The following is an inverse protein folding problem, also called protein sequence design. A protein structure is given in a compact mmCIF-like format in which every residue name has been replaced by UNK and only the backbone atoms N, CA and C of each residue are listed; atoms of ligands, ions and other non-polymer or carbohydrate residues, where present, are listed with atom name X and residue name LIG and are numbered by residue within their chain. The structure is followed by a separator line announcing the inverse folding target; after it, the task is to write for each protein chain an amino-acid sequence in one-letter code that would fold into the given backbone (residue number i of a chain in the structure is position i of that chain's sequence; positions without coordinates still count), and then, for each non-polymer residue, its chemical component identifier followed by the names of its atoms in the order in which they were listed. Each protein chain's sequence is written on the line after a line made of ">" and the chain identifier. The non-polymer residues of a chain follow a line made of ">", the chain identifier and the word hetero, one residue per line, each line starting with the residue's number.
data_IF_404745327071
#
_entry.id   IF_404745327071
#
_cell.length_a   1.000
_cell.length_b   1.000
_cell.length_c   1.000
_cell.angle_alpha   90.00
_cell.angle_beta   90.00
_cell.angle_gamma   90.00
#
_symmetry.space_group_name_H-M   'P 1'
#
loop_
_entity.id
_entity.type
_entity.pdbx_description
1 polymer ?
#
# COMPACT_ATOMS: atom_id res chain seq x y z
N UNK A 1 -12.48 -14.56 30.31
CA UNK A 1 -11.18 -13.83 29.84
C UNK A 1 -11.08 -12.57 30.20
N UNK A 2 -10.20 -11.81 31.04
CA UNK A 2 -10.09 -11.16 31.21
C UNK A 2 -9.35 -9.90 30.15
N UNK A 3 -10.14 -8.33 30.17
CA UNK A 3 -9.50 -7.29 29.36
C UNK A 3 -8.03 -7.63 28.85
N UNK A 4 -6.81 -8.00 30.24
CA UNK A 4 -5.70 -7.84 30.04
C UNK A 4 -5.25 -9.34 28.93
N UNK A 5 -5.83 -10.34 29.19
CA UNK A 5 -5.99 -11.61 28.69
C UNK A 5 -6.08 -11.35 27.09
N UNK A 6 -7.05 -10.58 26.91
CA UNK A 6 -7.55 -10.56 25.35
C UNK A 6 -6.67 -9.52 24.36
N UNK A 7 -6.01 -8.17 24.92
CA UNK A 7 -5.75 -7.06 24.56
C UNK A 7 -3.89 -6.88 24.69
N UNK A 8 -3.27 -7.03 25.90
CA UNK A 8 -1.97 -7.09 26.10
C UNK A 8 -1.27 -8.04 26.59
N UNK A 9 -1.69 -9.73 26.87
CA UNK A 9 -1.16 -10.84 27.21
C UNK A 9 -0.47 -11.72 25.67
N UNK A 10 -0.90 -11.09 24.41
CA UNK A 10 -0.28 -11.86 22.89
C UNK A 10 0.91 -10.65 23.15
N UNK A 11 1.57 -9.82 23.19
CA UNK A 11 2.21 -8.63 23.10
C UNK A 11 3.25 -8.95 24.44
N UNK A 12 2.58 -9.03 25.83
CA UNK A 12 3.77 -9.58 27.00
C UNK A 12 4.41 -10.59 26.72
N UNK A 13 4.07 -11.75 26.32
CA UNK A 13 4.05 -13.21 26.16
C UNK A 13 5.39 -13.44 24.84
N UNK A 14 5.14 -13.27 24.02
CA UNK A 14 5.65 -13.16 22.74
C UNK A 14 6.25 -12.20 22.01
N UNK A 15 7.71 -12.20 21.91
CA UNK A 15 8.35 -11.31 21.00
C UNK A 15 8.42 -10.96 19.58
N UNK A 16 7.78 -11.83 18.85
CA UNK A 16 7.40 -11.58 17.40
C UNK A 16 6.15 -11.12 17.46
N UNK A 17 5.35 -10.97 18.67
CA UNK A 17 3.93 -10.11 18.26
C UNK A 17 4.52 -9.06 18.41
N UNK A 18 5.71 -7.87 19.39
CA UNK A 18 6.28 -6.41 18.98
C UNK A 18 6.70 -6.37 17.75
N UNK A 19 7.91 -7.44 17.26
CA UNK A 19 8.20 -7.04 15.76
C UNK A 19 6.87 -6.99 14.76
N UNK A 20 5.77 -7.64 14.80
CA UNK A 20 4.66 -7.12 14.11
C UNK A 20 4.23 -6.26 14.57
N UNK A 21 3.67 -5.68 15.45
CA UNK A 21 3.23 -4.54 15.95
C UNK A 21 3.92 -3.68 15.31
N UNK A 22 5.52 -3.51 15.37
CA UNK A 22 5.92 -2.35 15.08
C UNK A 22 6.28 -2.50 13.51
N UNK A 23 6.02 -3.34 12.99
CA UNK A 23 6.50 -3.62 11.39
C UNK A 23 5.07 -2.58 10.53
N UNK A 24 3.84 -3.33 11.19
CA UNK A 24 2.31 -2.87 10.98
C UNK A 24 2.55 -1.04 11.27
N UNK A 25 2.90 -1.19 12.44
CA UNK A 25 3.07 0.87 12.71
C UNK A 25 3.79 1.43 11.53
N UNK A 26 5.17 1.07 11.67
CA UNK A 26 6.03 1.62 10.46
C UNK A 26 5.07 1.64 8.87
N UNK A 27 5.00 0.86 8.82
CA UNK A 27 4.07 0.46 7.05
C UNK A 27 2.30 1.54 7.33
N UNK A 28 1.88 1.76 8.27
CA UNK A 28 1.01 2.68 8.51
C UNK A 28 1.55 3.97 8.71
N UNK A 29 2.36 3.99 8.90
CA UNK A 29 2.67 5.79 9.10
C UNK A 29 3.17 6.05 7.61
N UNK A 30 3.68 5.41 6.44
CA UNK A 30 4.29 5.38 5.45
C UNK A 30 3.28 5.33 4.25
N UNK A 31 2.76 4.28 4.58
CA UNK A 31 1.50 3.60 3.30
C UNK A 31 0.71 4.09 3.27
N UNK A 32 -0.29 4.73 4.35
CA UNK A 32 -1.35 5.50 4.57
C UNK A 32 -1.39 6.52 3.97
N UNK A 33 -0.19 7.48 3.73
CA UNK A 33 -0.49 8.79 3.13
C UNK A 33 0.01 8.68 1.78
N UNK A 34 0.93 7.57 1.32
CA UNK A 34 1.41 7.33 0.06
C UNK A 34 -0.26 7.36 -0.31
N UNK A 35 -1.07 6.26 0.11
CA UNK A 35 -2.34 6.03 -0.84
C UNK A 35 -3.20 6.77 -0.47
N UNK A 36 -3.52 7.82 0.08
CA UNK A 36 -3.98 9.36 -0.06
C UNK A 36 -3.89 9.45 -1.22
N UNK A 37 -2.51 10.05 -1.31
CA UNK A 37 -2.00 10.79 -2.40
C UNK A 37 -2.64 9.73 -3.93
N UNK A 38 -2.23 8.64 -4.16
CA UNK A 38 -2.88 7.66 -4.93
C UNK A 38 -4.83 7.71 -5.15
N UNK A 39 -5.04 7.70 -4.15
CA UNK A 39 -6.82 7.69 -4.33
C UNK A 39 -7.14 9.37 -4.96
N UNK A 40 -6.36 10.18 -4.49
CA UNK A 40 -6.29 11.70 -4.96
C UNK A 40 -6.40 11.53 -6.07
N UNK A 41 -5.20 11.50 -6.96
CA UNK A 41 -5.13 11.36 -8.19
C UNK A 41 -5.65 10.31 -9.12
N UNK A 42 -6.73 9.45 -8.31
CA UNK A 42 -7.45 8.44 -9.24
C UNK A 42 -6.25 7.25 -10.01
N UNK A 43 -5.29 6.92 -9.49
CA UNK A 43 -4.52 6.07 -9.49
C UNK A 43 -4.68 5.49 -8.40
N UNK A 44 -5.95 4.22 -8.21
CA UNK A 44 -5.97 3.28 -7.07
C UNK A 44 -5.48 1.97 -7.68
N UNK A 45 -5.51 1.65 -8.80
CA UNK A 45 -4.93 0.52 -9.02
C UNK A 45 -3.71 0.12 -9.88
N UNK A 46 -2.87 1.49 -9.82
CA UNK A 46 -1.53 1.14 -10.03
C UNK A 46 -0.68 0.51 -8.84
N UNK A 47 -1.11 0.52 -7.54
CA UNK A 47 -0.53 0.34 -6.26
C UNK A 47 -0.50 -1.19 -6.44
N UNK A 48 -1.73 -1.64 -6.89
CA UNK A 48 -2.19 -3.20 -7.21
C UNK A 48 -0.87 -3.73 -8.21
N UNK A 49 -1.48 -3.20 -9.99
CA UNK A 49 -0.40 -2.90 -10.79
C UNK A 49 1.30 -3.21 -10.39
N UNK A 50 1.62 -2.34 -9.66
CA UNK A 50 3.16 -2.09 -9.10
C UNK A 50 3.35 -3.65 -8.02
N UNK A 51 2.42 -3.93 -7.38
CA UNK A 51 3.00 -5.38 -6.35
C UNK A 51 3.04 -6.33 -7.07
N UNK A 52 2.71 -6.46 -8.12
CA UNK A 52 2.81 -7.98 -9.29
C UNK A 52 3.65 -7.68 -10.08
N UNK A 53 4.03 -6.41 -10.76
CA UNK A 53 5.34 -5.92 -11.35
C UNK A 53 6.70 -6.28 -10.29
N UNK A 54 6.38 -6.39 -9.44
CA UNK A 54 7.71 -6.09 -8.42
C UNK A 54 7.94 -8.04 -8.30
N UNK A 55 7.16 -8.81 -8.27
CA UNK A 55 7.09 -10.61 -8.70
C UNK A 55 8.32 -11.14 -9.28
N UNK A 56 8.38 -10.52 -10.77
CA UNK A 56 9.32 -11.11 -11.60
C UNK A 56 10.80 -10.52 -11.05
N UNK A 57 10.82 -9.26 -10.35
CA UNK A 57 12.06 -9.53 -10.50
C UNK A 57 12.49 -9.72 -8.71
N UNK A 58 11.71 -10.03 -8.17
CA UNK A 58 11.92 -10.44 -6.72
C UNK A 58 12.42 -11.73 -7.17
N UNK A 59 11.62 -12.86 -8.40
CA UNK A 59 11.75 -13.63 -8.77
C UNK A 59 13.74 -13.89 -9.42
N UNK A 60 13.91 -12.76 -9.78
CA UNK A 60 15.20 -12.82 -11.23
C UNK A 60 16.11 -12.51 -9.86
N UNK A 61 15.97 -11.60 -8.53
CA UNK A 61 17.10 -11.80 -6.95
C UNK A 61 16.88 -13.08 -7.00
N UNK A 62 16.19 -14.03 -6.46
CA UNK A 62 16.34 -14.90 -6.35
C UNK A 62 16.91 -16.10 -6.81
N UNK A 63 16.86 -15.85 -8.32
CA UNK A 63 17.64 -16.56 -9.26
C UNK A 63 19.02 -16.21 -9.00
N UNK A 64 19.78 -15.40 -8.76
CA UNK A 64 20.93 -14.81 -8.54
C UNK A 64 21.79 -14.94 -6.94
N UNK A 65 21.03 -15.16 -6.12
CA UNK A 65 21.36 -14.90 -4.94
C UNK A 65 21.09 -15.69 -3.73
N UNK A 66 19.71 -16.81 -4.56
CA UNK A 66 19.31 -17.32 -3.68
C UNK A 66 17.97 -16.43 -2.48
N UNK A 67 17.78 -17.14 -1.74
CA UNK A 67 16.88 -16.51 -0.51
C UNK A 67 17.18 -15.48 0.55
N UNK A 68 18.45 -14.42 -0.54
CA UNK A 68 18.86 -13.30 0.08
C UNK A 68 17.93 -11.87 0.02
N UNK A 69 17.13 -11.76 0.88
CA UNK A 69 16.06 -10.43 0.95
C UNK A 69 16.93 -8.98 0.26
N UNK A 70 17.86 -8.99 0.33
CA UNK A 70 18.43 -7.90 0.09
C UNK A 70 18.52 -8.06 -2.46
N UNK A 71 18.64 -8.93 -2.43
CA UNK A 71 18.66 -9.01 -3.61
C UNK A 71 17.49 -9.22 -4.36
N UNK A 72 16.34 -9.77 -3.91
CA UNK A 72 14.72 -9.89 -3.87
C UNK A 72 14.23 -8.87 -3.75
N UNK A 73 14.76 -7.98 -3.01
CA UNK A 73 14.23 -6.45 -2.73
C UNK A 73 14.84 -5.06 -4.07
N UNK A 74 16.34 -5.38 -4.01
CA UNK A 74 16.61 -4.97 -5.33
C UNK A 74 16.32 -4.95 -6.95
N UNK A 75 16.33 -6.45 -7.44
CA UNK A 75 15.07 -7.35 -7.91
C UNK A 75 13.74 -6.56 -8.28
N UNK A 76 13.02 -6.71 -7.25
CA UNK A 76 11.70 -6.05 -6.99
C UNK A 76 11.59 -4.67 -7.31
N UNK A 77 12.51 -3.77 -6.81
CA UNK A 77 12.33 -2.33 -6.94
C UNK A 77 12.74 -2.09 -8.14
N UNK A 78 14.04 -2.67 -8.91
CA UNK A 78 14.36 -2.56 -10.12
C UNK A 78 12.94 -3.20 -11.16
N UNK A 79 12.65 -3.81 -11.22
CA UNK A 79 11.23 -4.55 -12.09
C UNK A 79 10.18 -3.41 -12.02
N UNK A 80 9.76 -2.98 -10.80
CA UNK A 80 8.60 -1.93 -10.24
C UNK A 80 9.03 -0.62 -10.74
N UNK A 81 10.12 -0.32 -10.65
CA UNK A 81 10.50 1.09 -11.14
C UNK A 81 10.82 1.29 -13.25
N UNK A 82 11.08 0.12 -13.33
CA UNK A 82 11.30 -0.09 -14.73
C UNK A 82 9.55 -0.16 -15.27
N UNK A 83 8.75 -0.81 -14.52
CA UNK A 83 7.01 -0.42 -15.39
C UNK A 83 6.52 0.82 -14.84
N UNK A 84 7.10 1.32 -13.78
CA UNK A 84 6.07 2.43 -13.48
C UNK A 84 7.17 3.30 -14.50
N UNK A 85 8.45 3.90 -15.03
CA UNK A 85 8.59 4.73 -15.80
C UNK A 85 8.33 4.15 -17.67
N UNK A 86 8.40 2.75 -17.59
CA UNK A 86 7.44 2.39 -18.71
C UNK A 86 6.15 2.66 -19.21
N UNK A 87 5.46 2.46 -17.85
CA UNK A 87 4.16 3.32 -17.83
C UNK A 87 3.69 4.49 -17.88
N UNK A 88 4.45 5.29 -17.26
CA UNK A 88 4.85 6.60 -17.47
C UNK A 88 5.27 7.29 -19.12
N UNK A 89 6.03 6.32 -19.37
CA UNK A 89 6.45 6.87 -20.63
C UNK A 89 5.57 6.58 -21.49
N UNK A 90 4.66 5.72 -21.83
CA UNK A 90 4.40 5.29 -22.84
C UNK A 90 2.87 6.03 -23.05
N UNK A 91 2.11 6.66 -21.66
CA UNK A 91 1.38 7.44 -21.29
C UNK A 91 1.55 8.61 -21.83
N UNK A 92 2.89 9.05 -22.09
CA UNK A 92 2.67 10.77 -22.87
C UNK A 92 2.91 10.52 -24.17
N UNK A 93 3.39 9.46 -24.55
CA UNK A 93 3.15 9.42 -26.14
C UNK A 93 2.21 8.75 -27.18
N UNK A 94 1.72 8.38 -26.31
CA UNK A 94 0.59 7.44 -26.74
C UNK A 94 -1.17 8.57 -25.81
N UNK A 95 -2.12 7.96 -26.77
CA UNK A 95 -3.78 9.00 -25.96
C UNK A 95 -4.02 7.74 -25.27
N UNK A 96 -3.51 6.95 -24.47
CA UNK A 96 -3.96 5.91 -23.21
C UNK A 96 -4.04 6.51 -22.22
N UNK A 97 -5.06 6.17 -21.19
CA UNK A 97 -4.87 6.56 -20.27
C UNK A 97 -4.14 6.05 -19.29
N UNK A 98 -2.93 6.37 -17.85
CA UNK A 98 -1.80 5.81 -17.63
C UNK A 98 -2.23 4.50 -16.81
N UNK A 99 -3.35 4.63 -16.24
CA UNK A 99 -4.23 2.98 -16.03
C UNK A 99 -4.34 1.92 -16.51
N UNK A 100 -4.65 2.47 -18.07
CA UNK A 100 -4.66 1.12 -18.76
C UNK A 100 -3.39 0.55 -19.43
N UNK A 101 -2.45 1.81 -19.62
CA UNK A 101 -1.06 1.38 -19.72
C UNK A 101 -0.34 0.56 -18.60
N UNK A 102 -0.58 0.85 -17.05
CA UNK A 102 -0.13 0.03 -16.25
C UNK A 102 -0.96 -1.22 -16.10
N UNK A 103 -2.05 -1.73 -16.60
CA UNK A 103 -2.28 -2.66 -16.71
C UNK A 103 -1.84 -3.73 -17.28
N UNK A 104 -1.67 -3.07 -18.61
CA UNK A 104 -0.90 -3.80 -20.22
C UNK A 104 0.55 -4.54 -19.15
N UNK A 105 1.27 -3.65 -19.18
CA UNK A 105 2.51 -3.50 -18.80
C UNK A 105 2.83 -4.73 -17.17
N UNK A 106 1.76 -4.43 -16.13
CA UNK A 106 1.97 -5.56 -15.19
C UNK A 106 1.25 -6.99 -15.52
N UNK A 107 0.41 -7.18 -16.68
CA UNK A 107 0.04 -8.32 -17.00
C UNK A 107 1.17 -8.98 -17.37
N UNK A 108 1.92 -8.41 -18.39
CA UNK A 108 2.95 -8.98 -19.50
C UNK A 108 4.53 -9.25 -18.29
N UNK A 109 4.40 -8.05 -17.31
CA UNK A 109 5.29 -8.40 -15.83
C UNK A 109 5.14 -9.94 -15.46
N UNK A 110 3.60 -10.35 -15.19
CA UNK A 110 3.49 -11.21 -14.23
C UNK A 110 3.50 -12.79 -14.74
N UNK A 111 3.30 -12.03 -16.38
CA UNK A 111 3.76 -13.60 -17.72
C UNK A 111 4.50 -13.64 -17.33
N UNK A 112 5.93 -12.96 -17.63
CA UNK A 112 7.36 -13.27 -17.46
C UNK A 112 7.62 -14.09 -16.01
N UNK A 113 6.71 -13.27 -15.20
CA UNK A 113 7.52 -13.69 -13.55
C UNK A 113 6.83 -15.11 -13.49
N UNK A 114 5.90 -15.75 -13.49
CA UNK A 114 5.69 -16.70 -14.19
C UNK A 114 6.38 -18.27 -14.48
N UNK A 115 6.87 -17.23 -16.11
CA UNK A 115 7.81 -18.39 -16.95
C UNK A 115 8.55 -18.76 -16.15
N UNK A 116 9.25 -17.32 -15.65
CA UNK A 116 10.81 -17.54 -14.84
C UNK A 116 10.69 -18.75 -13.81
N UNK A 117 9.95 -18.69 -13.03
CA UNK A 117 9.59 -19.58 -11.80
C UNK A 117 9.04 -21.09 -12.03
N UNK A 118 8.47 -21.19 -13.65
CA UNK A 118 8.30 -22.24 -13.95
C UNK A 118 9.20 -23.06 -14.16
N UNK A 119 10.20 -22.20 -15.28
CA UNK A 119 11.19 -22.91 -15.54
C UNK A 119 12.42 -23.59 -14.73
N UNK A 120 12.64 -22.64 -14.00
CA UNK A 120 13.24 -23.27 -12.78
C UNK A 120 13.46 -24.08 -11.41
N UNK A 121 11.94 -24.50 -12.03
CA UNK A 121 11.61 -26.02 -10.91
C UNK A 121 11.42 -26.02 -9.37
N UNK A 122 11.33 -24.27 -9.64
CA UNK A 122 11.45 -24.14 -7.68
C UNK A 122 10.00 -24.14 -7.11
N UNK A 123 9.95 -25.03 -6.07
CA UNK A 123 8.66 -25.45 -5.54
C UNK A 123 9.02 -24.12 -4.74
N UNK A 124 9.07 -22.69 -4.51
CA UNK A 124 8.53 -21.47 -3.95
C UNK A 124 7.54 -21.31 -4.28
N UNK A 125 6.43 -21.81 -3.13
CA UNK A 125 5.35 -21.28 -2.54
C UNK A 125 5.33 -20.03 -2.59
N UNK A 126 4.03 -20.00 -4.36
CA UNK A 126 3.96 -18.85 -4.71
C UNK A 126 2.86 -18.23 -3.78
N UNK A 127 2.11 -19.05 -2.89
CA UNK A 127 1.19 -18.59 -2.12
C UNK A 127 1.62 -18.26 -0.92
N UNK A 128 2.83 -18.56 -0.41
CA UNK A 128 3.65 -17.79 0.63
C UNK A 128 4.11 -16.98 0.70
N UNK A 129 4.91 -16.47 -0.84
CA UNK A 129 5.12 -15.16 -0.99
C UNK A 129 4.16 -14.20 -1.65
N UNK A 130 2.69 -14.40 -1.59
CA UNK A 130 1.55 -13.71 -2.27
C UNK A 130 0.98 -13.11 -0.49
N UNK A 131 0.99 -13.78 0.64
CA UNK A 131 0.12 -14.01 1.44
C UNK A 131 1.46 -13.61 2.64
N UNK A 132 2.32 -13.47 2.42
CA UNK A 132 3.35 -13.75 3.95
C UNK A 132 3.07 -13.84 5.10
N UNK A 133 3.90 -13.78 6.43
CA UNK A 133 3.29 -13.70 7.69
C UNK A 133 4.01 -12.38 8.26
N UNK A 134 3.03 -11.79 8.80
CA UNK A 134 3.59 -10.67 9.50
C UNK A 134 4.32 -11.23 10.89
N UNK A 135 3.56 -12.52 11.35
CA UNK A 135 4.43 -12.88 12.88
C UNK A 135 5.76 -13.43 12.24
N UNK A 136 6.09 -13.75 11.12
CA UNK A 136 7.37 -14.20 10.68
C UNK A 136 8.22 -13.00 10.14
N UNK A 137 7.98 -11.56 11.00
CA UNK A 137 9.30 -10.61 10.46
C UNK A 137 10.44 -10.81 11.61
N UNK A 138 11.55 -10.63 11.08
CA UNK A 138 12.93 -10.87 11.75
C UNK A 138 13.58 -9.21 12.02
N UNK A 139 14.26 -9.06 12.41
CA UNK A 139 15.19 -7.97 13.08
C UNK A 139 15.44 -7.43 11.78
N UNK A 140 16.24 -7.43 10.64
CA UNK A 140 16.43 -6.84 9.21
C UNK A 140 15.34 -6.86 8.70
N UNK A 141 14.26 -7.63 8.36
CA UNK A 141 13.29 -7.29 8.01
C UNK A 141 12.78 -5.81 8.42
N UNK A 142 12.36 -5.87 9.77
CA UNK A 142 11.75 -4.65 10.63
C UNK A 142 12.77 -3.54 10.10
N UNK A 143 14.23 -3.64 10.41
CA UNK A 143 14.44 -2.44 10.14
C UNK A 143 14.74 -1.75 8.07
N UNK A 144 14.45 -3.00 7.19
CA UNK A 144 14.27 -2.11 6.10
C UNK A 144 12.70 -1.43 6.34
N UNK A 145 11.92 -2.12 6.94
CA UNK A 145 10.23 -1.32 6.80
C UNK A 145 11.02 0.04 7.37
N UNK A 146 11.33 0.52 8.57
CA UNK A 146 11.62 1.13 9.82
C UNK A 146 12.25 2.11 8.81
N UNK A 147 13.48 1.63 7.74
CA UNK A 147 14.19 2.95 6.76
C UNK A 147 13.65 3.44 5.82
N UNK A 148 12.57 2.38 4.80
CA UNK A 148 11.53 2.91 3.39
C UNK A 148 10.64 3.86 4.57
N UNK A 149 10.42 3.63 5.69
CA UNK A 149 9.13 4.47 6.11
C UNK A 149 9.76 6.04 6.48
N UNK A 150 10.60 5.66 7.43
CA UNK A 150 11.31 7.17 7.26
C UNK A 150 11.80 7.76 6.54
N UNK A 151 12.15 7.12 5.79
CA UNK A 151 12.87 7.87 4.11
C UNK A 151 11.57 8.42 3.22
N UNK A 152 10.62 7.58 4.13
CA UNK A 152 9.04 8.24 2.85
C UNK A 152 8.27 8.97 3.44
N UNK A 153 8.28 9.20 4.86
CA UNK A 153 8.34 10.37 5.64
C UNK A 153 8.50 11.72 5.51
N UNK A 154 10.13 11.62 5.17
CA UNK A 154 11.02 12.77 5.26
C UNK A 154 10.60 13.10 3.93
N UNK A 155 10.33 12.23 2.89
CA UNK A 155 10.89 12.56 1.50
C UNK A 155 9.02 13.54 0.89
N UNK A 156 8.04 12.57 1.68
CA UNK A 156 7.13 13.00 1.78
C UNK A 156 6.33 14.47 2.02
N UNK A 157 7.35 14.87 3.61
CA UNK A 157 7.25 16.23 3.78
C UNK A 157 7.34 16.68 3.10
N UNK A 158 9.02 17.41 2.73
CA UNK A 158 9.50 17.75 1.49
C UNK A 158 8.83 17.79 0.46
N UNK A 159 8.17 16.99 -0.20
CA UNK A 159 7.40 17.12 -1.61
C UNK A 159 5.89 17.38 -1.15
N UNK A 160 5.49 17.55 0.17
CA UNK A 160 3.93 17.65 0.21
C UNK A 160 3.30 18.61 -1.06
N UNK A 161 3.76 19.51 -0.80
CA UNK A 161 3.19 21.13 -1.29
C UNK A 161 3.15 20.76 -2.71
N UNK A 162 4.21 20.78 -3.62
CA UNK A 162 3.79 20.27 -4.66
C UNK A 162 3.46 18.77 -5.36
N UNK A 163 2.89 17.70 -4.74
CA UNK A 163 2.09 16.85 -4.61
C UNK A 163 0.69 17.45 -4.68
N UNK A 164 0.08 17.91 -3.98
CA UNK A 164 -1.00 18.76 -3.25
C UNK A 164 -1.27 19.01 -4.59
N UNK A 165 -0.52 20.46 -4.97
CA UNK A 165 -0.98 21.40 -6.17
C UNK A 165 -0.79 20.31 -7.39
N UNK A 166 -0.03 19.39 -8.00
CA UNK A 166 -0.23 18.46 -8.76
C UNK A 166 -1.47 17.57 -8.59
N UNK A 167 -2.21 17.28 -7.50
CA UNK A 167 -3.25 16.33 -7.66
C UNK A 167 -4.30 17.25 -7.85
N UNK A 168 -4.28 18.66 -7.43
CA UNK A 168 -5.25 19.62 -7.80
C UNK A 168 -5.25 19.81 -9.29
N UNK A 169 -4.58 20.58 -9.31
CA UNK A 169 -4.00 21.01 -11.14
C UNK A 169 -2.98 21.20 -11.60
N UNK A 170 -2.59 19.73 -12.33
CA UNK A 170 -1.69 19.50 -12.67
C UNK A 170 -0.80 20.17 -14.28
N UNK A 171 -1.80 21.52 -14.69
CA UNK A 171 -1.84 22.21 -15.43
C UNK A 171 -1.09 23.31 -14.97
N UNK A 172 -1.33 23.59 -13.91
CA UNK A 172 -1.02 24.89 -12.83
C UNK A 172 0.38 24.36 -12.63
N UNK A 173 0.87 23.63 -11.69
CA UNK A 173 1.91 23.00 -11.54
C UNK A 173 2.88 23.34 -12.79
N UNK A 174 2.68 22.72 -14.11
CA UNK A 174 3.77 22.93 -15.25
C UNK A 174 4.01 24.03 -15.57
N UNK A 175 2.64 25.03 -15.42
CA UNK A 175 2.81 25.95 -15.82
C UNK A 175 4.08 26.95 -15.30
N UNK A 176 3.71 27.13 -13.49
CA UNK A 176 5.08 28.27 -12.84
C UNK A 176 5.88 27.62 -12.70
N UNK A 177 6.31 25.89 -12.16
CA UNK A 177 7.34 25.51 -11.91
C UNK A 177 8.15 24.56 -12.78
N UNK A 178 7.75 24.32 -14.30
CA UNK A 178 8.51 23.19 -15.74
C UNK A 178 8.50 21.06 -14.56
N UNK A 179 8.74 21.60 -13.47
CA UNK A 179 9.31 20.25 -12.74
C UNK A 179 7.94 19.10 -12.12
N UNK A 180 6.83 19.48 -12.52
CA UNK A 180 6.07 18.70 -12.42
C UNK A 180 5.91 16.85 -12.37
N UNK A 181 6.86 16.97 -13.67
CA UNK A 181 7.12 15.35 -14.22
C UNK A 181 8.02 14.53 -13.20
N UNK A 182 9.25 15.57 -12.27
CA UNK A 182 10.37 14.68 -11.36
C UNK A 182 9.43 14.79 -9.66
N UNK A 183 8.12 15.69 -9.72
CA UNK A 183 7.32 14.87 -8.46
C UNK A 183 7.05 14.03 -8.46
N UNK A 184 6.30 13.87 -9.59
CA UNK A 184 5.44 12.59 -10.57
C UNK A 184 6.53 11.40 -10.25
N UNK A 185 7.76 11.08 -10.27
CA UNK A 185 8.50 10.00 -10.77
C UNK A 185 8.90 9.77 -9.01
N UNK A 186 9.38 10.87 -8.22
CA UNK A 186 9.58 10.88 -7.21
C UNK A 186 8.57 10.28 -5.97
N UNK A 187 7.51 10.20 -6.62
CA UNK A 187 5.90 9.70 -5.99
C UNK A 187 6.25 8.33 -6.24
N UNK A 188 6.16 8.11 -7.27
CA UNK A 188 6.22 6.20 -7.65
C UNK A 188 7.79 5.94 -7.27
N UNK A 189 8.48 6.06 -7.16
CA UNK A 189 9.80 5.82 -6.53
C UNK A 189 9.35 5.47 -4.90
N UNK A 190 8.55 6.27 -4.33
CA UNK A 190 8.17 5.99 -2.76
C UNK A 190 7.24 5.02 -2.59
N UNK A 191 6.20 5.46 -3.82
CA UNK A 191 5.14 4.06 -3.95
C UNK A 191 5.63 2.42 -4.45
N UNK A 192 6.67 2.53 -5.13
CA UNK A 192 7.08 0.89 -5.06
C UNK A 192 8.31 1.01 -4.00
N UNK A 193 8.82 1.67 -3.39
CA UNK A 193 9.95 1.31 -2.41
C UNK A 193 8.99 0.88 -1.24
N UNK A 194 7.80 1.57 -0.89
CA UNK A 194 6.59 0.98 0.44
C UNK A 194 6.48 -0.45 -0.07
N UNK A 195 5.68 -0.47 -1.34
CA UNK A 195 5.26 -2.16 -1.99
C UNK A 195 6.59 -3.16 -1.68
N UNK A 196 7.81 -2.82 -2.28
CA UNK A 196 8.65 -4.22 -1.82
C UNK A 196 8.97 -3.99 -0.54
N UNK A 197 9.36 -2.90 0.32
CA UNK A 197 9.28 -3.35 1.75
C UNK A 197 8.50 -4.13 2.24
N UNK A 198 6.80 -3.23 2.05
CA UNK A 198 6.22 -4.44 2.57
C UNK A 198 5.94 -6.22 2.31
N UNK A 199 6.16 -5.95 0.84
CA UNK A 199 6.24 -7.07 0.19
C UNK A 199 7.03 -7.98 0.74
N UNK A 200 8.34 -7.79 1.03
CA UNK A 200 9.13 -8.90 1.62
C UNK A 200 8.93 -9.36 3.07
N UNK A 201 8.26 -8.27 3.77
CA UNK A 201 8.25 -8.13 5.22
C UNK A 201 6.68 -9.58 5.40
N UNK A 202 5.66 -8.67 4.64
CA UNK A 202 4.23 -8.96 4.97
C UNK A 202 3.02 -9.56 4.04
N UNK A 203 3.98 -9.87 2.48
CA UNK A 203 3.27 -10.16 1.36
C UNK A 203 2.74 -8.87 0.85
N UNK A 204 2.12 -8.62 -0.75
CA UNK A 204 1.67 -8.43 -1.78
C UNK A 204 0.40 -7.74 -1.13
N UNK A 205 -0.85 -8.88 -0.72
CA UNK A 205 -1.92 -8.56 -0.03
C UNK A 205 -1.66 -7.32 1.10
N UNK A 206 -0.97 -7.92 1.96
CA UNK A 206 -1.06 -6.72 3.33
C UNK A 206 -0.53 -5.47 2.62
N UNK A 207 0.44 -5.13 1.93
CA UNK A 207 1.28 -4.15 1.64
C UNK A 207 0.44 -3.28 0.85
N UNK A 208 -0.49 -3.66 -0.49
CA UNK A 208 -1.08 -3.03 -1.64
C UNK A 208 -3.00 -2.76 -0.50
N UNK A 209 -3.20 -3.39 0.27
CA UNK A 209 -4.64 -3.26 0.80
C UNK A 209 -3.87 -2.30 2.09
N UNK A 210 -3.29 -2.43 3.25
CA UNK A 210 -2.75 -1.25 4.18
C UNK A 210 -2.62 0.04 3.50
N UNK A 211 -2.01 0.23 2.22
CA UNK A 211 -2.02 1.32 1.45
C UNK A 211 -3.04 1.65 1.08
N UNK A 212 -4.30 1.05 0.24
CA UNK A 212 -5.20 1.81 -0.06
C UNK A 212 -6.24 1.61 0.53
N UNK A 213 -7.09 0.80 1.60
CA UNK A 213 -8.11 0.81 2.21
C UNK A 213 -8.09 1.46 2.96
N UNK A 214 -7.28 2.24 4.21
CA UNK A 214 -7.64 2.98 4.52
C UNK A 214 -7.52 4.57 4.33
N UNK A 215 -6.97 5.01 2.90
CA UNK A 215 -6.99 6.41 2.36
C UNK A 215 -8.12 5.99 1.36
N UNK A 216 -9.18 5.22 1.10
CA UNK A 216 -10.43 5.42 0.19
C UNK A 216 -11.40 5.06 1.69
N UNK A 217 -10.94 4.19 2.82
CA UNK A 217 -12.07 4.69 3.57
C UNK A 217 -12.31 6.20 4.67
N UNK A 218 -10.60 7.02 4.74
CA UNK A 218 -10.88 8.15 5.27
C UNK A 218 -11.34 9.23 4.37
N UNK A 219 -11.48 8.99 2.98
CA UNK A 219 -12.20 10.33 2.04
C UNK A 219 -13.62 10.16 1.84
N UNK A 220 -13.90 8.97 2.76
CA UNK A 220 -15.63 9.09 3.21
C UNK A 220 -15.88 9.96 4.01
N UNK A 221 -14.90 10.67 5.08
CA UNK A 221 -14.92 11.13 5.99
C UNK A 221 -14.81 12.22 6.55
N UNK A 222 -13.27 12.52 5.23
CA UNK A 222 -12.82 14.21 4.94
C UNK A 222 -12.55 14.69 3.75
N UNK A 223 -12.38 15.76 3.76
CA UNK A 223 -12.32 16.45 2.97
C UNK A 223 -10.76 17.06 2.24
N UNK A 224 -10.29 17.67 3.31
CA UNK A 224 -9.09 18.05 3.46
C UNK A 224 -8.06 17.37 3.59
N UNK A 225 -6.50 17.45 2.85
CA UNK A 225 -5.62 16.76 2.99
C UNK A 225 -4.94 16.12 4.14
N UNK A 226 -4.73 17.56 5.15
CA UNK A 226 -3.91 17.22 6.61
C UNK A 226 -4.95 16.00 7.27
N UNK A 227 -6.67 16.21 7.23
CA UNK A 227 -7.58 15.32 7.98
C UNK A 227 -7.43 14.09 7.07
N UNK A 228 -7.52 13.58 6.05
CA UNK A 228 -7.27 12.55 5.17
C UNK A 228 -6.03 12.15 5.50
N UNK A 229 -4.72 12.16 5.63
CA UNK A 229 -4.14 11.84 5.59
C UNK A 229 -3.73 11.22 7.01
N UNK A 230 -3.97 11.97 8.32
CA UNK A 230 -4.07 11.39 9.38
C UNK A 230 -5.07 10.39 9.76
N UNK A 231 -6.65 10.33 9.46
CA UNK A 231 -7.60 9.88 9.53
C UNK A 231 -7.34 8.49 8.89
N UNK A 232 -6.33 8.21 7.85
CA UNK A 232 -6.20 7.23 6.85
C UNK A 232 -5.11 6.37 7.77
N UNK A 233 -4.11 6.79 7.99
CA UNK A 233 -2.89 6.64 9.49
C UNK A 233 -3.77 6.27 10.61
N UNK A 234 -4.65 6.72 11.03
CA UNK A 234 -5.45 6.56 12.17
C UNK A 234 -5.95 4.85 11.81
N UNK A 235 -7.00 4.72 10.80
CA UNK A 235 -7.55 3.90 10.63
C UNK A 235 -6.71 2.51 10.78
N UNK A 236 -5.36 2.68 9.38
CA UNK A 236 -4.39 2.02 9.50
C UNK A 236 -3.84 1.09 10.48
N UNK A 237 -3.41 1.76 11.86
CA UNK A 237 -2.81 1.74 12.64
C UNK A 237 -4.17 0.96 13.85
N UNK A 238 -5.17 1.27 13.64
CA UNK A 238 -6.66 0.71 14.24
C UNK A 238 -6.51 -0.54 13.76
N UNK A 239 -6.79 -0.53 12.51
CA UNK A 239 -6.95 -2.28 11.64
C UNK A 239 -5.98 -3.09 11.62
N UNK A 240 -4.72 -2.54 11.83
CA UNK A 240 -3.64 -3.48 11.85
C UNK A 240 -3.58 -4.05 13.52
N UNK A 241 -3.47 -3.40 14.50
CA UNK A 241 -3.44 -3.79 16.36
C UNK A 241 -4.65 -4.74 16.34
N UNK A 242 -6.44 -4.51 15.48
CA UNK A 242 -7.30 -5.79 15.82
C UNK A 242 -6.97 -6.62 14.57
N UNK A 243 -6.27 -6.48 13.49
CA UNK A 243 -6.32 -7.59 13.07
C UNK A 243 -5.29 -8.61 13.26
N UNK A 244 -4.03 -8.10 14.06
CA UNK A 244 -3.32 -9.08 15.05
C UNK A 244 -3.55 -9.65 15.87
N UNK A 245 -4.32 -9.03 16.83
CA UNK A 245 -5.14 -9.67 17.66
C UNK A 245 -5.99 -10.61 17.42
N UNK A 246 -6.74 -10.25 16.08
CA UNK A 246 -7.75 -11.33 15.87
C UNK A 246 -6.62 -12.80 14.94
N UNK A 247 -5.87 -12.65 14.39
CA UNK A 247 -4.95 -13.62 13.90
C UNK A 247 -4.52 -14.22 14.97
N UNK A 248 -3.92 -13.89 16.17
CA UNK A 248 -3.59 -14.32 16.98
C UNK A 248 -4.87 -15.64 17.93
N UNK A 249 -5.58 -14.76 18.32
CA UNK A 249 -6.39 -15.79 18.61
C UNK A 249 -7.56 -16.59 18.00
N UNK A 250 -7.62 -16.61 16.51
CA UNK A 250 -8.33 -17.28 15.69
C UNK A 250 -7.21 -17.92 14.78
N UNK A 251 -5.95 -17.78 15.33
CA UNK A 251 -4.99 -19.11 14.68
C UNK A 251 -4.84 -18.51 13.12
N UNK A 252 -5.94 -17.79 12.36
CA UNK A 252 -5.91 -17.26 10.73
C UNK A 252 -4.11 -16.50 10.50
N UNK A 253 -4.26 -16.59 8.95
CA UNK A 253 -2.96 -15.38 8.51
C UNK A 253 -3.04 -14.37 8.95
N UNK A 254 -2.25 -13.56 9.42
CA UNK A 254 -2.34 -12.03 10.09
C UNK A 254 -2.34 -11.50 9.00
N UNK A 255 -1.84 -11.15 7.76
CA UNK A 255 -2.16 -10.26 6.35
C UNK A 255 -3.61 -10.12 5.85
N UNK A 256 -3.82 -11.81 5.88
CA UNK A 256 -5.80 -11.20 5.28
C UNK A 256 -6.35 -10.65 6.76
N UNK A 257 -5.95 -11.19 7.58
CA UNK A 257 -6.62 -10.19 8.94
C UNK A 257 -7.11 -9.40 8.76
N UNK A 258 -6.42 -8.45 8.80
CA UNK A 258 -5.71 -6.97 8.83
C UNK A 258 -6.44 -6.58 7.56
N UNK A 259 -6.15 -7.28 6.61
CA UNK A 259 -7.03 -6.57 5.23
C UNK A 259 -8.57 -6.95 5.33
N UNK A 260 -9.02 -7.79 6.08
CA UNK A 260 -10.50 -8.13 6.76
C UNK A 260 -10.93 -7.12 7.28
N UNK A 261 -10.18 -7.01 8.51
CA UNK A 261 -10.68 -5.77 9.05
C UNK A 261 -10.76 -4.41 8.52
N UNK A 262 -10.06 -3.83 8.23
CA UNK A 262 -10.02 -2.54 6.63
C UNK A 262 -10.90 -2.32 6.30
N UNK A 263 -11.32 -3.86 5.42
CA UNK A 263 -12.64 -4.18 4.63
C UNK A 263 -13.67 -3.57 5.19
N UNK A 264 -14.36 -4.85 6.71
CA UNK A 264 -14.91 -4.57 7.21
C UNK A 264 -15.88 -2.55 7.62
N UNK A 265 -14.22 -2.39 7.62
CA UNK A 265 -14.75 -0.62 8.63
C UNK A 265 -15.15 0.19 7.19
N UNK A 266 -14.48 -0.30 6.03
CA UNK A 266 -14.74 0.35 4.45
C UNK A 266 -16.00 0.13 4.69
N UNK A 267 -16.80 -0.94 4.27
CA UNK A 267 -17.69 -1.31 4.32
C UNK A 267 -18.92 -0.05 4.87
N UNK A 268 -18.89 -0.20 6.06
CA UNK A 268 -19.42 0.67 7.70
C UNK A 268 -19.11 2.29 7.06
N UNK A 269 -18.11 2.44 6.88
CA UNK A 269 -17.92 3.84 6.32
C UNK A 269 -18.67 4.12 5.05
N UNK A 270 -18.99 3.23 4.05
CA UNK A 270 -19.54 3.50 2.63
C UNK A 270 -20.85 3.51 3.23
N UNK A 271 -21.76 3.54 4.14
CA UNK A 271 -23.35 3.23 4.42
C UNK A 271 -23.21 4.87 5.18
N UNK A 272 -22.15 4.85 6.64
CA UNK A 272 -21.98 6.38 7.76
C UNK A 272 -21.42 6.95 7.33
N UNK A 273 -20.52 7.38 6.27
CA UNK A 273 -19.25 8.24 5.86
C UNK A 273 -20.06 9.49 5.40
N UNK A 274 -19.47 10.84 6.13
CA UNK A 274 -20.28 12.11 6.23
C UNK A 274 -20.22 12.82 4.87
N UNK A 275 -18.83 12.68 4.24
CA UNK A 275 -18.57 12.93 2.74
C UNK A 275 -19.28 12.57 1.44
N UNK A 276 -18.83 10.69 1.50
CA UNK A 276 -19.22 10.41 0.25
C UNK A 276 -20.45 9.12 0.58
N UNK A 277 -20.86 8.82 2.04
CA UNK A 277 -21.78 7.77 2.59
C UNK A 277 -22.82 7.76 2.05
N UNK A 278 -23.63 6.39 1.35
CA UNK A 278 -25.24 6.19 1.16
C UNK A 278 -26.17 7.26 2.20
N UNK A 279 -26.24 7.19 3.31
CA UNK A 279 -26.95 7.66 4.26
C UNK A 279 -27.45 9.22 4.09
N UNK A 280 -26.29 9.77 4.85
CA UNK A 280 -26.38 11.00 4.38
C UNK A 280 -26.70 11.34 3.02
N UNK A 281 -26.35 11.29 1.65
CA UNK A 281 -26.57 11.81 0.55
C UNK A 281 -28.84 11.47 0.76
N UNK A 282 -28.67 10.13 1.34
CA UNK A 282 -29.91 10.25 1.20
C UNK A 282 -30.88 10.84 1.78
N UNK A 283 -30.60 11.27 3.01
CA UNK A 283 -31.22 12.20 4.16
C UNK A 283 -30.91 13.89 3.37
N UNK A 284 -30.25 13.89 2.78
CA UNK A 284 -29.90 15.28 2.09
C UNK A 284 -31.09 15.32 0.63
N UNK A 285 -30.94 14.35 -0.13
CA UNK A 285 -32.08 14.85 -1.54
C UNK A 285 -33.26 14.52 -0.46
N UNK A 286 -34.25 14.02 0.37
CA UNK A 286 -35.37 14.33 0.80
C UNK A 286 -35.27 15.59 1.36
N UNK A 287 -34.36 16.54 1.73
CA UNK A 287 -34.76 18.02 2.82
C UNK A 287 -35.12 18.63 1.49
N UNK A 288 -33.96 18.62 -0.09
CA UNK A 288 -34.73 19.02 -1.04
C UNK A 288 -36.10 19.30 -1.93
N UNK A 289 -36.93 18.09 -1.64
CA UNK A 289 -38.23 18.18 -2.07
C UNK A 289 -39.33 18.19 -1.55
N UNK A 290 -39.22 18.84 0.02
CA UNK A 290 -40.20 19.47 1.01
C UNK A 290 -40.26 21.10 1.03
N UNK A 291 -39.59 21.53 0.19
CA UNK A 291 -39.29 23.00 0.03
C UNK A 291 -39.75 23.20 -1.33
#
# INVERSE_FOLDING_TARGET
>A
MNLYDLLLAPFAEFDFMHYALASVFCLSLSTAPVGVFLVMRRMSLIGDALSHAVLPGAAVGYMFAGLSLPAMGVGGFAAGMLMALLAGLVSRFTTLKEDANFAAFYLSSLAIGVILISKNGSSVDLLHLLFGSVLAVDIPALQLIAAVSGLTLITLAVIYRPLVLESIDPLFLKSVNGKGGLWHVVFLILVVMNLVSGFQALGTLMSVGLMMLPAITARLWARNMGTLILLSVLIALFCGLIGLLISYHIEIPSGPAIILCCSVLYLFSVILGKEGGILPKWFKNHRHHTT
#
